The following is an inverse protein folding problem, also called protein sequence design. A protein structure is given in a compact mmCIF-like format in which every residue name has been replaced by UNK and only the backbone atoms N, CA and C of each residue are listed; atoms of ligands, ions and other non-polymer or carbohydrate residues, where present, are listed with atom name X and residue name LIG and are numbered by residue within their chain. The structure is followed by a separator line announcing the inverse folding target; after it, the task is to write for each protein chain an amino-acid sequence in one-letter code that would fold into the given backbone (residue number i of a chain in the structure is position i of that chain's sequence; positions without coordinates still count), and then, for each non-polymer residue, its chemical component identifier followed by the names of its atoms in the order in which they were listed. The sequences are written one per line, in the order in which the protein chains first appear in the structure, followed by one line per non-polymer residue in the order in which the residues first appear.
data_IF_202144809612
#
_entry.id   IF_202144809612
#
_cell.length_a   1.000
_cell.length_b   1.000
_cell.length_c   1.000
_cell.angle_alpha   90.00
_cell.angle_beta   90.00
_cell.angle_gamma   90.00
#
_symmetry.space_group_name_H-M   'P 1'
#
loop_
_entity.id
_entity.type
_entity.pdbx_description
1 polymer ?
#
# COMPACT_ATOMS: atom_id res chain seq x y z
N UNK A 1 -83.17 12.88 1.86
CA UNK A 1 -82.41 14.12 2.65
C UNK A 1 -81.32 14.99 1.52
N UNK A 2 -81.75 15.32 0.99
CA UNK A 2 -81.42 16.99 0.86
C UNK A 2 -80.25 17.47 1.81
N UNK A 3 -79.18 17.81 2.02
CA UNK A 3 -78.85 19.25 0.87
C UNK A 3 -77.09 19.11 0.49
N UNK A 4 -76.81 19.73 -0.91
CA UNK A 4 -76.27 20.61 -1.72
C UNK A 4 -75.07 21.41 -0.96
N UNK A 5 -74.08 21.23 -1.90
CA UNK A 5 -73.33 22.63 -2.23
C UNK A 5 -72.16 21.66 -3.46
N UNK A 6 -72.75 22.88 -4.51
CA UNK A 6 -71.90 22.99 -5.54
C UNK A 6 -70.56 24.23 -5.46
N UNK A 7 -69.16 23.76 -6.12
CA UNK A 7 -67.85 24.37 -6.14
C UNK A 7 -67.15 25.05 -5.98
N UNK A 8 -66.27 25.80 -5.60
CA UNK A 8 -65.56 26.80 -6.00
C UNK A 8 -64.16 26.67 -6.01
N UNK A 9 -63.38 26.61 -7.31
CA UNK A 9 -61.85 27.08 -7.79
C UNK A 9 -60.95 27.37 -6.80
N UNK A 10 -59.80 27.20 -6.27
CA UNK A 10 -59.25 27.53 -5.63
C UNK A 10 -57.17 27.21 -5.78
N UNK A 11 -56.77 28.29 -6.76
CA UNK A 11 -55.79 28.05 -7.37
C UNK A 11 -54.57 28.31 -6.09
N UNK A 12 -53.87 27.02 -5.91
CA UNK A 12 -52.95 27.48 -5.23
C UNK A 12 -52.00 27.43 -5.55
N UNK A 13 -51.06 28.37 -5.72
CA UNK A 13 -49.60 28.60 -6.13
C UNK A 13 -48.42 28.24 -4.76
N UNK A 14 -47.87 27.21 -5.00
CA UNK A 14 -46.97 26.83 -3.92
C UNK A 14 -45.59 28.05 -4.57
N UNK A 15 -45.90 28.83 -3.28
CA UNK A 15 -44.41 29.73 -3.70
C UNK A 15 -43.01 28.53 -2.81
N UNK A 16 -42.45 28.23 -3.40
CA UNK A 16 -40.68 27.68 -3.22
C UNK A 16 -40.64 28.99 -1.87
N UNK A 17 -40.36 28.59 -0.55
CA UNK A 17 -39.29 29.42 0.17
C UNK A 17 -38.03 28.91 0.22
N UNK A 18 -37.31 29.48 -0.41
CA UNK A 18 -35.97 28.99 -0.39
C UNK A 18 -35.32 29.41 1.30
N UNK A 19 -35.52 28.17 1.94
CA UNK A 19 -34.73 28.57 3.58
C UNK A 19 -33.58 29.04 2.97
N UNK A 20 -33.04 29.72 3.05
CA UNK A 20 -31.24 29.94 3.04
C UNK A 20 -31.07 30.17 4.51
N UNK A 21 -29.89 28.56 4.26
CA UNK A 21 -29.33 28.54 5.78
C UNK A 21 -28.27 29.13 5.70
N UNK A 22 -28.07 30.02 6.68
CA UNK A 22 -26.98 31.00 7.00
C UNK A 22 -25.64 30.45 6.83
N UNK A 23 -24.61 30.66 6.61
CA UNK A 23 -23.23 30.04 6.42
C UNK A 23 -22.68 29.98 8.32
N UNK A 24 -22.97 29.18 8.98
CA UNK A 24 -22.57 28.73 10.35
C UNK A 24 -20.77 28.20 10.01
N UNK A 25 -20.21 29.48 10.60
CA UNK A 25 -18.54 29.24 10.32
C UNK A 25 -17.67 29.02 11.19
N UNK A 26 -17.75 27.81 11.92
CA UNK A 26 -16.67 27.29 13.02
C UNK A 26 -16.32 25.87 13.37
N UNK A 27 -15.25 25.36 13.91
CA UNK A 27 -14.52 25.12 13.86
C UNK A 27 -13.98 24.39 13.38
N UNK A 28 -12.52 23.55 12.87
CA UNK A 28 -11.51 22.55 13.44
C UNK A 28 -12.44 21.05 12.77
N UNK A 29 -12.15 20.89 11.68
CA UNK A 29 -12.18 19.69 10.93
C UNK A 29 -10.94 19.31 11.80
N UNK A 30 -11.06 17.74 12.55
CA UNK A 30 -9.75 17.34 12.86
C UNK A 30 -8.94 17.35 11.58
N UNK A 31 -7.51 17.34 11.41
CA UNK A 31 -6.49 17.41 10.41
C UNK A 31 -6.36 15.91 10.07
N UNK A 32 -7.15 14.64 9.62
CA UNK A 32 -7.07 13.15 9.18
C UNK A 32 -5.65 13.59 8.26
N UNK A 33 -4.73 13.02 9.24
CA UNK A 33 -3.45 12.59 9.26
C UNK A 33 -3.48 12.11 8.23
N UNK A 34 -2.35 12.92 6.83
CA UNK A 34 -1.74 12.50 5.96
C UNK A 34 -0.97 11.12 6.23
N UNK A 35 -1.56 9.88 6.39
CA UNK A 35 -0.16 8.86 6.51
C UNK A 35 0.10 9.18 4.99
N UNK A 36 1.25 8.90 5.71
CA UNK A 36 2.71 8.76 4.64
C UNK A 36 2.32 7.93 3.73
N UNK A 37 2.46 8.36 2.27
CA UNK A 37 2.15 7.06 1.60
C UNK A 37 3.28 5.94 1.96
N UNK A 38 2.79 5.09 2.00
CA UNK A 38 3.83 3.83 2.59
C UNK A 38 3.27 3.21 1.09
N UNK A 39 4.48 3.31 -0.03
CA UNK A 39 4.50 3.00 -1.50
C UNK A 39 4.54 1.09 -1.13
N UNK A 40 3.00 0.28 -0.69
CA UNK A 40 2.99 -1.38 -0.95
C UNK A 40 3.02 -1.35 -2.21
N UNK A 41 3.77 -2.52 -2.51
CA UNK A 41 3.76 -2.81 -3.95
C UNK A 41 2.96 -4.21 -4.36
N UNK A 42 2.18 -4.44 -5.11
CA UNK A 42 1.05 -5.58 -4.75
C UNK A 42 1.52 -6.31 -6.15
N UNK A 43 1.15 -7.75 -5.94
CA UNK A 43 0.90 -8.71 -7.25
C UNK A 43 0.34 -9.77 -6.89
N UNK A 44 -0.79 -10.04 -7.48
CA UNK A 44 -1.41 -11.17 -7.05
C UNK A 44 -2.07 -11.31 -8.72
N UNK A 45 -2.68 -12.74 -8.42
CA UNK A 45 -3.53 -13.43 -9.52
C UNK A 45 -4.17 -14.60 -9.60
N UNK A 46 -5.76 -14.60 -10.20
CA UNK A 46 -6.77 -15.75 -9.64
C UNK A 46 -7.34 -16.30 -10.94
N UNK A 47 -6.85 -17.30 -11.19
CA UNK A 47 -7.10 -17.98 -12.30
C UNK A 47 -8.10 -19.37 -12.00
N UNK A 48 -9.10 -19.39 -12.49
CA UNK A 48 -9.70 -21.16 -12.52
C UNK A 48 -9.75 -22.13 -12.91
N UNK A 49 -9.04 -21.84 -14.24
CA UNK A 49 -8.82 -23.36 -15.10
C UNK A 49 -7.47 -22.83 -15.88
N UNK A 50 -6.48 -23.68 -15.21
CA UNK A 50 -5.49 -23.68 -16.57
C UNK A 50 -4.51 -25.19 -16.71
N UNK A 51 -4.77 -25.73 -18.11
CA UNK A 51 -4.89 -26.61 -18.09
C UNK A 51 -4.01 -27.03 -19.67
N UNK A 52 -3.04 -27.97 -19.89
CA UNK A 52 -2.01 -28.12 -21.04
C UNK A 52 -2.58 -30.06 -20.95
N UNK A 53 -2.99 -30.32 -22.16
CA UNK A 53 -3.22 -32.04 -22.29
C UNK A 53 -2.53 -31.91 -23.65
N UNK A 54 -1.36 -33.13 -23.64
CA UNK A 54 -0.36 -33.45 -24.73
C UNK A 54 -1.09 -35.12 -25.20
N UNK A 55 -2.37 -35.02 -25.91
CA UNK A 55 -3.12 -36.07 -26.68
C UNK A 55 -3.13 -35.94 -27.84
N UNK A 56 -2.52 -36.25 -28.64
CA UNK A 56 -2.39 -36.59 -30.34
C UNK A 56 -2.49 -35.54 -31.09
N UNK A 57 -2.93 -33.93 -30.44
CA UNK A 57 -2.94 -32.95 -31.54
C UNK A 57 -2.02 -32.14 -30.46
N UNK A 58 -1.73 -30.99 -31.38
CA UNK A 58 -0.69 -30.10 -30.49
C UNK A 58 -2.32 -28.73 -29.91
N UNK A 59 -2.30 -28.87 -28.90
CA UNK A 59 -3.93 -27.94 -28.90
C UNK A 59 -3.16 -26.94 -27.79
N UNK A 60 -3.51 -25.75 -28.20
CA UNK A 60 -3.03 -24.44 -27.30
C UNK A 60 -3.35 -24.82 -25.83
N UNK A 61 -2.42 -24.51 -25.10
CA UNK A 61 -3.34 -24.28 -23.46
C UNK A 61 -4.53 -23.39 -23.02
N UNK A 62 -5.09 -24.47 -22.49
CA UNK A 62 -6.63 -23.93 -22.21
C UNK A 62 -6.42 -23.35 -20.94
N UNK A 63 -7.24 -22.10 -20.80
CA UNK A 63 -7.09 -21.28 -20.01
C UNK A 63 -8.40 -20.34 -19.78
N UNK A 64 -9.00 -20.76 -18.77
CA UNK A 64 -10.44 -20.35 -18.61
C UNK A 64 -10.61 -19.26 -17.30
N UNK A 65 -11.31 -18.47 -17.36
CA UNK A 65 -11.42 -17.36 -16.18
C UNK A 65 -10.12 -16.98 -15.66
N UNK A 66 -9.25 -15.60 -16.01
CA UNK A 66 -8.79 -14.99 -15.21
C UNK A 66 -8.88 -13.97 -15.02
N UNK A 67 -8.36 -13.27 -13.55
CA UNK A 67 -8.54 -11.80 -13.15
C UNK A 67 -7.34 -11.51 -13.85
N UNK A 68 -6.72 -11.53 -14.35
CA UNK A 68 -5.32 -10.69 -14.66
C UNK A 68 -4.63 -10.82 -13.16
N UNK A 69 -3.63 -10.25 -13.82
CA UNK A 69 -2.58 -9.74 -12.83
C UNK A 69 -2.64 -8.06 -12.10
N UNK A 70 -2.93 -8.32 -11.03
CA UNK A 70 -3.16 -6.92 -10.21
C UNK A 70 -2.06 -6.22 -10.76
N UNK A 71 -2.13 -5.08 -10.79
CA UNK A 71 -0.60 -3.81 -10.69
C UNK A 71 -0.18 -3.87 -9.35
N UNK A 72 0.88 -3.31 -10.21
CA UNK A 72 1.95 -2.92 -8.70
C UNK A 72 1.60 -1.86 -7.30
N UNK A 73 0.63 -0.64 -8.15
CA UNK A 73 -0.12 0.36 -7.14
C UNK A 73 -1.32 -0.29 -6.41
N UNK A 74 -1.71 -1.59 -6.97
CA UNK A 74 -3.19 -2.10 -5.98
C UNK A 74 -4.47 -1.82 -7.13
N UNK A 75 -5.28 -2.20 -6.18
CA UNK A 75 -6.73 -2.08 -7.27
C UNK A 75 -7.43 -3.26 -7.43
N UNK A 76 -8.46 -3.88 -7.87
CA UNK A 76 -9.00 -4.70 -7.95
C UNK A 76 -9.21 -5.03 -9.26
N UNK A 77 -9.39 -6.57 -9.43
CA UNK A 77 -9.40 -7.31 -10.95
C UNK A 77 -10.66 -8.21 -10.52
N UNK A 78 -11.15 -8.56 -11.58
CA UNK A 78 -11.68 -9.99 -11.53
C UNK A 78 -12.65 -10.12 -12.70
N UNK A 79 -13.50 -12.26 -13.35
CA UNK A 79 -13.74 -12.20 -14.05
C UNK A 79 -14.78 -13.11 -13.77
N UNK A 80 -15.49 -13.29 -14.36
CA UNK A 80 -16.65 -14.44 -14.17
C UNK A 80 -17.15 -15.37 -15.45
N UNK A 81 -17.38 -16.45 -15.37
CA UNK A 81 -18.06 -17.42 -16.32
C UNK A 81 -19.10 -18.57 -15.78
N UNK A 82 -20.46 -18.20 -16.51
CA UNK A 82 -21.22 -19.39 -15.72
C UNK A 82 -21.21 -20.42 -16.30
N UNK A 83 -20.62 -21.01 -17.08
CA UNK A 83 -20.74 -21.83 -17.39
C UNK A 83 -19.69 -22.08 -18.40
N UNK A 84 -18.55 -24.06 -18.33
CA UNK A 84 -18.00 -24.05 -18.98
C UNK A 84 -17.84 -25.30 -19.84
N UNK A 85 -17.60 -25.69 -21.19
CA UNK A 85 -17.36 -27.28 -21.49
C UNK A 85 -16.27 -26.93 -22.70
N UNK A 86 -15.52 -27.90 -22.09
CA UNK A 86 -14.69 -28.31 -23.25
C UNK A 86 -14.90 -29.75 -23.35
N UNK A 87 -15.68 -30.20 -24.81
CA UNK A 87 -15.72 -31.61 -24.92
C UNK A 87 -14.54 -32.44 -24.77
N UNK A 88 -15.02 -33.48 -24.21
CA UNK A 88 -13.74 -34.33 -23.84
C UNK A 88 -12.89 -34.23 -22.09
N UNK A 89 -12.63 -32.87 -21.97
CA UNK A 89 -11.77 -32.72 -20.98
C UNK A 89 -12.14 -31.99 -19.87
N UNK A 90 -13.12 -30.92 -19.94
CA UNK A 90 -13.66 -30.49 -19.27
C UNK A 90 -15.10 -29.64 -18.86
N UNK A 91 -16.13 -30.17 -18.22
CA UNK A 91 -16.82 -29.24 -17.49
C UNK A 91 -17.02 -28.73 -16.09
N UNK A 92 -17.52 -27.50 -16.28
CA UNK A 92 -17.43 -26.53 -15.28
C UNK A 92 -19.23 -25.34 -15.16
N UNK A 93 -19.36 -25.15 -13.55
CA UNK A 93 -20.18 -24.34 -13.27
C UNK A 93 -19.90 -22.86 -12.73
N UNK A 94 -20.69 -21.74 -12.90
CA UNK A 94 -19.90 -20.68 -11.65
C UNK A 94 -18.76 -20.36 -11.13
N UNK A 95 -17.23 -20.44 -12.47
CA UNK A 95 -16.42 -20.13 -12.09
C UNK A 95 -16.14 -18.44 -12.15
N UNK A 96 -15.23 -18.12 -11.00
CA UNK A 96 -14.94 -16.69 -10.45
C UNK A 96 -13.60 -16.84 -10.41
N UNK A 97 -12.89 -15.63 -10.45
CA UNK A 97 -11.61 -15.16 -9.94
C UNK A 97 -11.13 -14.02 -9.92
N UNK A 98 -11.05 -13.68 -8.47
CA UNK A 98 -10.74 -11.86 -8.07
C UNK A 98 -9.39 -12.05 -7.99
N UNK A 99 -8.84 -11.09 -7.41
CA UNK A 99 -7.52 -10.71 -6.66
C UNK A 99 -7.83 -9.15 -6.71
N UNK A 100 -7.01 -8.69 -5.66
CA UNK A 100 -7.10 -7.28 -4.69
C UNK A 100 -5.59 -7.04 -3.88
N UNK A 101 -5.54 -5.71 -4.00
CA UNK A 101 -4.34 -5.30 -3.35
C UNK A 101 -4.89 -3.79 -3.05
N UNK A 102 -4.62 -3.43 -1.41
CA UNK A 102 -4.86 -2.22 -1.07
C UNK A 102 -4.09 -2.16 0.50
N UNK A 103 -4.03 -0.74 0.66
CA UNK A 103 -3.21 -0.88 2.34
C UNK A 103 -1.86 -2.02 2.23
N UNK A 104 -2.20 -2.32 3.47
CA UNK A 104 -1.17 -3.86 3.86
C UNK A 104 -1.23 -4.61 3.73
N UNK A 105 -2.27 -5.15 2.57
CA UNK A 105 -2.63 -6.20 2.24
C UNK A 105 -2.75 -6.60 0.69
N UNK A 106 -2.56 -7.62 0.20
CA UNK A 106 -2.99 -8.26 -1.04
C UNK A 106 -3.64 -9.73 -1.21
N UNK A 107 -5.15 -9.83 -1.76
CA UNK A 107 -5.50 -11.14 -1.61
C UNK A 107 -5.74 -11.12 -2.92
N UNK A 108 -5.90 -12.84 -3.50
CA UNK A 108 -6.40 -13.55 -4.34
C UNK A 108 -7.76 -15.16 -4.12
N UNK A 109 -8.95 -15.14 -5.00
CA UNK A 109 -9.27 -15.89 -4.71
C UNK A 109 -9.58 -16.33 -6.07
N UNK A 110 -9.88 -17.65 -6.24
CA UNK A 110 -10.57 -18.64 -7.35
C UNK A 110 -11.73 -20.05 -6.77
N UNK A 111 -12.94 -19.66 -7.56
CA UNK A 111 -13.66 -20.51 -6.95
C UNK A 111 -14.50 -21.09 -8.49
N UNK A 112 -15.17 -22.39 -8.13
CA UNK A 112 -15.65 -23.38 -9.27
C UNK A 112 -16.39 -23.92 -8.91
N UNK A 113 -18.03 -24.42 -9.47
CA UNK A 113 -19.08 -25.15 -8.98
C UNK A 113 -19.02 -26.73 -9.60
N UNK A 114 -19.39 -27.39 -9.79
CA UNK A 114 -19.99 -28.91 -10.07
C UNK A 114 -18.64 -29.26 -11.42
N UNK A 115 -17.11 -28.75 -10.77
CA UNK A 115 -16.40 -29.65 -12.11
C UNK A 115 -16.56 -31.26 -12.14
N UNK A 116 -15.84 -31.46 -13.55
CA UNK A 116 -15.49 -32.67 -13.95
C UNK A 116 -13.99 -32.16 -15.13
N UNK A 117 -13.26 -32.78 -14.70
CA UNK A 117 -12.16 -32.98 -15.82
C UNK A 117 -11.88 -34.31 -15.86
N UNK A 118 -11.39 -34.68 -17.40
CA UNK A 118 -10.86 -35.79 -17.85
C UNK A 118 -9.66 -35.89 -18.20
N UNK A 119 -8.46 -36.66 -18.09
CA UNK A 119 -6.94 -35.86 -18.55
C UNK A 119 -6.48 -37.65 -18.32
N UNK A 120 -5.50 -38.04 -19.67
CA UNK A 120 -4.61 -39.19 -19.64
C UNK A 120 -5.67 -40.62 -18.92
N UNK A 121 -6.85 -40.49 -19.28
CA UNK A 121 -7.41 -41.58 -18.61
C UNK A 121 -7.85 -41.50 -17.66
N UNK A 122 -7.82 -40.55 -16.48
CA UNK A 122 -8.57 -40.32 -15.49
C UNK A 122 -9.49 -39.16 -15.33
N UNK A 123 -10.27 -39.94 -14.32
CA UNK A 123 -11.58 -38.54 -14.45
C UNK A 123 -11.57 -37.85 -12.63
N UNK A 124 -12.07 -36.27 -12.36
CA UNK A 124 -11.47 -35.93 -11.56
C UNK A 124 -12.61 -35.15 -11.20
N UNK A 125 -13.84 -34.90 -10.65
CA UNK A 125 -15.02 -33.91 -10.03
C UNK A 125 -14.86 -33.80 -8.54
N UNK A 126 -15.74 -32.14 -8.28
CA UNK A 126 -15.93 -32.44 -7.72
C UNK A 126 -17.13 -31.28 -7.19
N UNK A 127 -17.89 -31.31 -6.16
CA UNK A 127 -19.25 -30.77 -6.33
C UNK A 127 -19.05 -28.86 -5.96
N UNK A 128 -17.86 -28.38 -5.76
CA UNK A 128 -17.35 -27.17 -5.07
C UNK A 128 -15.67 -26.77 -4.55
N UNK A 129 -14.85 -26.04 -5.69
CA UNK A 129 -13.52 -25.58 -5.25
C UNK A 129 -13.29 -24.16 -5.16
N UNK A 130 -12.12 -23.83 -3.96
CA UNK A 130 -12.34 -22.92 -3.82
C UNK A 130 -10.53 -22.46 -3.04
N UNK A 131 -10.02 -21.68 -3.85
CA UNK A 131 -8.45 -21.39 -3.29
C UNK A 131 -8.81 -19.90 -2.92
N UNK A 132 -7.87 -19.56 -1.77
CA UNK A 132 -7.76 -18.64 -1.19
C UNK A 132 -6.08 -17.99 -0.88
N UNK A 133 -5.45 -17.03 -1.02
CA UNK A 133 -3.94 -16.52 -1.00
C UNK A 133 -4.27 -14.99 -0.24
N UNK A 134 -3.36 -15.30 0.87
CA UNK A 134 -3.39 -13.69 1.37
C UNK A 134 -1.76 -13.22 1.29
N UNK A 135 -1.53 -12.23 1.33
CA UNK A 135 0.05 -11.39 1.51
C UNK A 135 -0.62 -10.92 2.50
N UNK A 136 0.10 -10.34 3.37
CA UNK A 136 -0.11 -8.83 3.97
C UNK A 136 1.15 -8.47 5.18
N UNK A 137 1.38 -6.82 4.85
CA UNK A 137 2.42 -6.28 6.07
C UNK A 137 1.96 -5.96 7.27
N UNK A 138 2.83 -6.05 8.51
CA UNK A 138 2.43 -5.90 9.79
C UNK A 138 4.23 -5.59 10.34
N UNK A 139 4.18 -4.31 10.53
CA UNK A 139 5.74 -3.51 10.97
C UNK A 139 6.85 -4.16 9.94
N UNK A 140 6.41 -3.54 8.72
CA UNK A 140 7.23 -3.81 7.31
C UNK A 140 8.09 -5.26 7.40
N UNK A 141 6.98 -6.10 7.97
CA UNK A 141 7.50 -7.86 7.51
C UNK A 141 6.46 -7.99 6.56
N UNK A 142 6.62 -8.69 5.82
CA UNK A 142 5.71 -9.90 5.36
C UNK A 142 5.39 -10.67 5.53
N UNK A 143 3.84 -11.60 5.41
CA UNK A 143 3.98 -12.38 5.76
C UNK A 143 2.71 -13.36 4.88
N UNK A 144 2.63 -14.40 4.75
CA UNK A 144 1.35 -14.91 3.84
C UNK A 144 0.74 -16.03 4.21
N UNK A 145 -0.80 -16.31 4.30
CA UNK A 145 -1.07 -17.42 4.38
C UNK A 145 -2.26 -17.88 3.10
N UNK A 146 -2.39 -19.18 3.18
CA UNK A 146 -3.39 -19.72 1.82
C UNK A 146 -4.45 -20.86 2.40
N UNK A 147 -5.47 -20.96 1.94
CA UNK A 147 -5.85 -22.36 2.19
C UNK A 147 -7.39 -22.50 1.11
N UNK A 148 -7.18 -23.52 0.64
CA UNK A 148 -8.63 -24.21 -0.26
C UNK A 148 -9.97 -24.80 0.66
N UNK A 149 -10.78 -24.96 -0.04
CA UNK A 149 -12.13 -25.55 0.23
C UNK A 149 -12.54 -26.44 -0.76
N UNK A 150 -12.88 -27.52 -0.91
CA UNK A 150 -13.00 -28.72 -1.18
C UNK A 150 -14.36 -29.52 -0.87
N UNK A 151 -15.55 -29.64 -1.83
CA UNK A 151 -16.50 -30.19 -1.60
C UNK A 151 -16.37 -31.56 -2.68
N UNK A 152 -17.10 -33.03 -1.91
CA UNK A 152 -17.34 -34.13 -3.15
C UNK A 152 -16.59 -34.38 -4.10
N UNK A 153 -15.07 -34.50 -3.71
CA UNK A 153 -13.69 -34.65 -4.47
C UNK A 153 -14.04 -36.20 -4.58
N UNK A 154 -13.95 -36.64 -5.87
CA UNK A 154 -13.98 -37.82 -6.40
C UNK A 154 -13.20 -38.09 -7.54
N UNK A 155 -12.26 -38.88 -7.54
CA UNK A 155 -11.80 -39.97 -8.59
C UNK A 155 -12.32 -40.92 -8.97
N UNK A 156 -11.96 -40.71 -10.46
CA UNK A 156 -12.06 -41.63 -11.74
C UNK A 156 -13.72 -42.66 -10.93
N UNK A 157 -14.49 -42.08 -10.88
CA UNK A 157 -16.21 -41.73 -11.11
C UNK A 157 -16.48 -42.81 -9.14
N UNK A 158 -15.23 -43.07 -8.76
CA UNK A 158 -15.94 -44.32 -7.29
C UNK A 158 -15.24 -44.05 -6.51
N UNK A 159 -14.04 -43.22 -6.41
CA UNK A 159 -13.05 -43.03 -5.68
C UNK A 159 -13.22 -41.61 -4.59
N UNK A 160 -14.12 -41.58 -3.44
CA UNK A 160 -14.26 -40.67 -2.72
C UNK A 160 -12.87 -40.00 -1.94
N UNK A 161 -12.46 -38.88 -2.17
CA UNK A 161 -11.36 -38.71 -1.62
C UNK A 161 -11.71 -37.62 -0.28
N UNK A 162 -10.73 -38.15 1.02
CA UNK A 162 -10.78 -37.39 2.17
C UNK A 162 -10.04 -35.83 2.04
N UNK A 163 -10.49 -35.22 1.81
CA UNK A 163 -9.45 -33.63 1.96
C UNK A 163 -9.67 -33.24 3.51
N UNK A 164 -8.41 -33.31 3.61
CA UNK A 164 -7.53 -33.35 5.54
C UNK A 164 -7.15 -32.07 5.65
N UNK A 165 -7.34 -30.75 4.23
CA UNK A 165 -7.54 -29.56 4.72
C UNK A 165 -5.57 -29.06 4.78
N UNK A 166 -4.78 -30.09 5.04
CA UNK A 166 -3.46 -29.45 5.48
C UNK A 166 -3.16 -29.26 4.18
N UNK A 167 -1.78 -28.47 4.12
CA UNK A 167 -1.15 -27.89 2.69
C UNK A 167 -0.34 -29.42 1.73
N UNK A 168 -0.47 -29.41 0.75
CA UNK A 168 0.25 -30.30 -0.54
C UNK A 168 0.01 -31.82 -0.24
N UNK A 169 -1.50 -31.88 0.55
CA UNK A 169 -2.27 -33.64 0.18
C UNK A 169 -1.68 -33.67 -1.04
N UNK A 170 -1.16 -35.21 -1.39
CA UNK A 170 -1.04 -35.93 -2.43
C UNK A 170 -1.92 -37.39 -2.78
N UNK A 171 -2.53 -37.14 -3.90
CA UNK A 171 -3.44 -38.51 -3.92
C UNK A 171 -2.58 -39.32 -5.19
N UNK A 172 -2.29 -40.46 -5.08
CA UNK A 172 -1.64 -41.10 -7.00
C UNK A 172 -2.92 -41.35 -7.34
N UNK A 173 -1.98 -41.69 -8.55
CA UNK A 173 -2.62 -41.68 -9.72
C UNK A 173 -2.32 -42.61 -10.82
N UNK A 174 -2.56 -43.77 -11.52
CA UNK A 174 -2.09 -45.13 -11.71
C UNK A 174 -1.39 -44.43 -13.11
N UNK A 175 -1.11 -43.10 -13.38
CA UNK A 175 0.09 -42.58 -14.18
C UNK A 175 0.29 -41.23 -14.50
N UNK A 176 0.13 -40.75 -12.45
CA UNK A 176 0.25 -39.41 -12.16
C UNK A 176 -0.25 -39.59 -10.53
N UNK A 177 -0.15 -37.89 -9.82
CA UNK A 177 -0.90 -37.40 -9.07
C UNK A 177 -1.82 -36.49 -9.02
N UNK A 178 -2.50 -36.45 -8.18
CA UNK A 178 -3.85 -34.88 -7.70
C UNK A 178 -3.05 -34.93 -6.57
N UNK A 179 -2.40 -33.21 -6.46
CA UNK A 179 -2.47 -32.19 -4.99
C UNK A 179 -3.31 -31.56 -4.61
N UNK A 180 -3.65 -31.58 -3.66
CA UNK A 180 -4.70 -31.30 -3.20
C UNK A 180 -4.13 -29.96 -2.38
N UNK A 181 -4.84 -28.76 -2.05
CA UNK A 181 -4.53 -27.79 -1.24
C UNK A 181 -3.38 -27.77 -1.44
N UNK A 182 -2.32 -27.53 -2.47
CA UNK A 182 -1.07 -27.28 -3.00
C UNK A 182 -0.99 -25.47 -2.86
N UNK A 183 0.19 -25.64 -1.49
CA UNK A 183 0.79 -24.50 -1.39
C UNK A 183 2.52 -24.31 -1.38
N UNK A 184 2.83 -23.04 -2.21
CA UNK A 184 4.04 -22.25 -2.08
C UNK A 184 4.06 -21.01 -1.83
N UNK A 185 5.04 -21.17 -0.89
CA UNK A 185 4.84 -19.99 0.41
C UNK A 185 6.02 -19.04 -0.33
N UNK A 186 6.79 -18.28 -0.35
CA UNK A 186 8.05 -17.31 -0.10
C UNK A 186 7.84 -16.36 1.29
N UNK A 187 8.73 -15.51 1.32
CA UNK A 187 8.75 -14.52 2.08
C UNK A 187 7.21 -13.16 2.48
N UNK A 188 7.28 -12.74 0.98
CA UNK A 188 6.03 -11.74 0.96
C UNK A 188 4.84 -12.70 -0.31
N UNK A 189 4.85 -13.30 -0.92
CA UNK A 189 4.54 -13.75 -1.80
C UNK A 189 3.42 -15.51 -1.42
N UNK A 190 2.68 -15.74 -2.32
CA UNK A 190 2.01 -17.15 -1.91
C UNK A 190 1.75 -18.02 -3.15
N UNK A 191 1.58 -19.11 -3.38
CA UNK A 191 0.75 -19.57 -4.79
C UNK A 191 -0.46 -20.39 -4.18
N UNK A 192 -1.70 -20.96 -4.10
CA UNK A 192 -2.54 -22.00 -3.71
C UNK A 192 -3.25 -21.99 -4.43
N UNK A 193 -3.19 -23.59 -4.78
CA UNK A 193 -4.05 -24.22 -6.04
C UNK A 193 -4.87 -25.36 -5.19
N UNK A 194 -6.49 -25.34 -5.40
CA UNK A 194 -7.12 -26.08 -5.01
C UNK A 194 -7.06 -27.48 -5.58
N UNK A 195 -6.99 -27.59 -6.65
CA UNK A 195 -6.66 -28.80 -7.42
C UNK A 195 -5.44 -28.70 -8.52
N UNK A 196 -4.15 -29.57 -8.43
CA UNK A 196 -3.45 -29.64 -9.32
C UNK A 196 -3.51 -30.89 -9.57
N UNK A 197 -3.83 -31.39 -11.04
CA UNK A 197 -3.74 -32.58 -11.62
C UNK A 197 -2.65 -32.86 -12.54
N UNK A 198 -1.40 -34.32 -11.87
CA UNK A 198 -0.68 -34.20 -13.07
C UNK A 198 -0.76 -35.46 -13.66
N UNK A 199 -0.75 -35.94 -14.34
CA UNK A 199 -0.83 -37.19 -15.85
C UNK A 199 0.82 -36.82 -16.60
N UNK A 200 1.70 -37.93 -16.16
CA UNK A 200 2.94 -37.58 -16.49
C UNK A 200 2.97 -37.98 -17.76
N UNK A 201 3.72 -37.47 -18.63
CA UNK A 201 3.80 -36.77 -19.87
C UNK A 201 2.78 -36.68 -20.92
N UNK A 202 1.41 -36.33 -20.28
CA UNK A 202 0.17 -36.22 -20.90
C UNK A 202 -0.24 -34.79 -20.91
N UNK A 203 -0.47 -34.49 -19.08
CA UNK A 203 -1.52 -33.87 -18.61
C UNK A 203 -0.72 -33.08 -17.26
N UNK A 204 -1.20 -31.65 -17.32
CA UNK A 204 -0.69 -30.76 -16.36
C UNK A 204 -2.28 -29.92 -16.39
N UNK A 205 -2.58 -30.58 -15.06
CA UNK A 205 -4.18 -29.06 -14.53
C UNK A 205 -4.64 -28.58 -13.84
N UNK A 206 -4.66 -26.99 -12.93
CA UNK A 206 -4.75 -26.25 -12.22
C UNK A 206 -6.29 -26.39 -12.40
N UNK A 207 -6.27 -26.38 -11.09
CA UNK A 207 -7.88 -25.58 -10.87
C UNK A 207 -8.25 -24.98 -9.76
N UNK A 208 -8.55 -23.40 -9.46
CA UNK A 208 -8.77 -22.65 -8.84
C UNK A 208 -7.32 -22.08 -8.05
N UNK A 209 -6.76 -21.38 -8.95
CA UNK A 209 -5.67 -20.56 -8.50
C UNK A 209 -5.29 -19.31 -8.12
N UNK A 210 -4.89 -19.28 -6.91
CA UNK A 210 -4.55 -17.79 -6.25
C UNK A 210 -3.32 -17.57 -5.82
N UNK A 211 -2.63 -16.66 -6.29
CA UNK A 211 -1.73 -16.04 -6.19
C UNK A 211 -1.42 -14.72 -5.08
N UNK A 212 -1.22 -14.47 -4.26
CA UNK A 212 -1.04 -12.88 -3.50
C UNK A 212 0.39 -12.67 -3.49
N UNK A 213 0.67 -11.38 -3.42
CA UNK A 213 2.30 -11.02 -3.08
C UNK A 213 2.26 -9.60 -2.41
N UNK A 214 2.62 -9.13 -1.58
CA UNK A 214 3.18 -7.74 -1.19
C UNK A 214 4.68 -7.88 -0.87
N UNK A 215 4.89 -6.23 -1.57
CA UNK A 215 6.39 -5.49 -1.03
C UNK A 215 6.16 -4.70 0.20
N UNK A 216 6.44 -5.53 1.40
CA UNK A 216 6.36 -4.16 2.41
C UNK A 216 7.30 -2.88 2.60
N UNK A 217 6.71 -1.64 2.12
CA UNK A 217 8.00 -0.51 2.61
C UNK A 217 8.47 -0.98 4.12
N UNK A 218 9.91 -0.69 3.42
CA UNK A 218 10.95 -1.15 4.98
C UNK A 218 10.49 0.33 5.96
N UNK A 219 10.38 -0.11 6.89
CA UNK A 219 10.56 1.18 7.61
C UNK A 219 11.79 1.84 7.03
N UNK A 220 12.07 3.48 7.40
CA UNK A 220 13.15 4.06 7.08
C UNK A 220 13.93 3.43 8.28
N UNK A 221 15.59 3.39 8.22
CA UNK A 221 16.39 2.43 9.30
C UNK A 221 16.24 3.37 10.40
N UNK A 222 16.06 2.80 11.83
CA UNK A 222 15.56 3.56 13.05
C UNK A 222 16.95 4.28 13.42
N UNK A 223 16.53 5.70 13.26
CA UNK A 223 17.95 6.76 13.72
C UNK A 223 19.34 5.78 14.29
N UNK A 224 20.30 6.03 14.11
CA UNK A 224 21.24 5.19 14.60
C UNK A 224 21.28 5.60 16.30
N UNK A 225 21.53 5.14 17.41
CA UNK A 225 21.06 5.33 19.02
C UNK A 225 21.23 6.30 19.36
N UNK A 226 19.60 7.08 19.47
CA UNK A 226 20.03 8.31 19.49
C UNK A 226 20.58 8.73 21.00
N UNK A 227 21.82 9.71 20.84
CA UNK A 227 22.28 10.96 21.37
C UNK A 227 20.74 11.19 21.60
N UNK A 228 20.15 11.47 23.12
CA UNK A 228 18.93 12.24 23.18
C UNK A 228 19.40 14.11 23.49
N UNK A 229 20.20 14.47 22.43
CA UNK A 229 20.57 15.81 22.22
C UNK A 229 19.25 16.12 20.67
N UNK A 230 18.99 17.51 21.14
CA UNK A 230 18.04 18.33 20.53
C UNK A 230 18.91 19.63 20.22
N UNK A 231 18.81 20.48 19.34
CA UNK A 231 19.00 21.45 19.07
C UNK A 231 17.89 22.44 18.50
N UNK A 232 18.16 23.90 19.38
CA UNK A 232 16.77 24.69 19.59
C UNK A 232 17.39 26.09 19.45
N UNK A 233 16.64 27.33 18.56
CA UNK A 233 17.13 28.57 18.28
C UNK A 233 16.84 29.05 17.03
N UNK A 234 17.25 30.37 17.28
CA UNK A 234 16.51 31.61 16.21
C UNK A 234 17.29 32.96 16.11
N UNK A 235 17.63 33.21 14.91
CA UNK A 235 18.40 34.49 14.77
C UNK A 235 18.37 35.25 13.41
N UNK A 236 19.48 35.72 12.89
CA UNK A 236 19.40 36.21 12.05
C UNK A 236 21.20 36.32 11.47
N UNK A 237 21.11 36.05 9.95
CA UNK A 237 22.60 36.62 9.10
C UNK A 237 22.16 37.42 8.17
N UNK A 238 23.16 37.97 7.57
CA UNK A 238 23.58 39.01 6.51
C UNK A 238 24.13 38.59 5.54
N UNK A 239 24.62 37.35 5.03
CA UNK A 239 25.87 36.87 4.31
C UNK A 239 24.47 35.78 3.71
N UNK A 240 23.75 36.27 2.51
CA UNK A 240 22.45 36.00 2.06
C UNK A 240 22.95 35.98 0.57
N UNK A 241 22.61 35.24 -0.58
CA UNK A 241 22.30 35.17 -2.46
C UNK A 241 21.64 36.77 -2.24
N UNK A 242 20.67 37.33 -1.76
CA UNK A 242 19.99 38.53 -1.84
C UNK A 242 21.09 39.51 -1.45
N UNK A 243 22.11 39.51 -0.60
CA UNK A 243 22.80 40.54 -0.20
C UNK A 243 22.11 41.20 1.28
N UNK A 244 20.94 40.91 1.51
CA UNK A 244 20.13 41.43 2.78
C UNK A 244 20.00 40.08 4.00
N UNK A 245 19.33 40.91 5.19
CA UNK A 245 19.21 40.22 6.39
C UNK A 245 18.63 38.98 5.97
N UNK A 246 18.24 37.62 6.59
CA UNK A 246 17.76 36.99 6.51
C UNK A 246 17.53 36.22 8.00
N UNK A 247 16.02 36.31 8.95
CA UNK A 247 15.53 35.66 10.32
C UNK A 247 15.54 34.09 9.82
N UNK A 248 15.68 33.42 10.77
CA UNK A 248 15.29 32.23 10.87
C UNK A 248 14.97 31.67 12.20
N UNK A 249 13.73 30.82 12.64
CA UNK A 249 14.02 30.22 13.80
C UNK A 249 14.03 28.40 13.38
N UNK A 250 14.24 27.36 14.39
CA UNK A 250 14.72 26.03 13.82
C UNK A 250 14.76 25.56 15.17
N UNK A 251 14.15 23.95 14.77
CA UNK A 251 14.61 22.89 15.95
C UNK A 251 14.65 21.79 15.32
N UNK A 252 15.55 20.88 16.15
CA UNK A 252 15.94 19.72 15.06
C UNK A 252 16.29 18.71 16.72
N UNK A 253 15.65 17.40 16.57
CA UNK A 253 16.15 16.35 17.14
C UNK A 253 15.77 15.13 17.30
N UNK A 254 15.44 14.24 18.18
CA UNK A 254 14.68 12.77 18.00
C UNK A 254 14.06 12.95 19.46
N UNK A 255 12.70 12.85 19.32
CA UNK A 255 11.75 12.78 20.50
C UNK A 255 11.14 11.26 20.43
N UNK A 256 11.11 10.65 21.71
CA UNK A 256 10.00 9.21 21.39
C UNK A 256 10.44 8.59 20.32
N UNK A 257 11.58 8.04 19.67
CA UNK A 257 12.04 7.91 18.78
C UNK A 257 11.66 8.15 17.52
N UNK A 258 11.14 9.58 16.85
CA UNK A 258 11.07 10.13 16.03
C UNK A 258 11.58 11.14 15.91
N UNK A 259 11.64 11.65 14.80
CA UNK A 259 12.38 12.67 14.66
C UNK A 259 11.44 14.16 14.99
N UNK A 260 11.75 15.18 15.29
CA UNK A 260 11.07 16.37 15.79
C UNK A 260 11.51 17.55 15.69
N UNK A 261 11.08 18.42 15.09
CA UNK A 261 11.74 19.85 15.01
C UNK A 261 10.30 20.80 14.02
N UNK A 262 11.20 21.80 13.57
CA UNK A 262 10.47 23.17 12.79
C UNK A 262 12.02 23.79 11.90
N UNK A 263 11.72 24.36 10.81
CA UNK A 263 12.16 25.40 10.20
C UNK A 263 11.15 26.54 9.77
N UNK A 264 12.34 27.67 9.69
CA UNK A 264 10.86 28.85 9.55
C UNK A 264 12.38 30.10 8.83
N UNK A 265 12.26 30.37 8.14
CA UNK A 265 13.39 30.76 7.58
C UNK A 265 12.99 32.19 6.74
N UNK A 266 13.40 33.74 6.53
CA UNK A 266 12.49 34.32 5.57
C UNK A 266 13.75 35.34 5.37
N UNK A 267 14.14 35.53 4.02
CA UNK A 267 15.39 36.59 3.40
C UNK A 267 14.84 37.23 2.99
N UNK A 268 15.35 38.78 3.50
CA UNK A 268 14.18 40.02 3.02
C UNK A 268 14.77 40.85 2.15
N UNK A 269 15.88 40.04 1.07
CA UNK A 269 16.22 40.95 -0.14
C UNK A 269 15.11 40.74 -1.03
N UNK A 270 15.46 41.44 -2.47
CA UNK A 270 14.76 41.24 -3.86
C UNK A 270 14.89 39.87 -4.17
N UNK A 271 13.90 39.31 -4.07
CA UNK A 271 13.90 37.42 -4.23
C UNK A 271 14.26 36.38 -3.43
N UNK A 272 14.88 37.07 -2.40
CA UNK A 272 14.88 36.32 -1.01
C UNK A 272 13.40 35.56 -0.82
N UNK A 273 14.03 33.93 -0.97
CA UNK A 273 12.98 33.11 -0.22
C UNK A 273 12.18 33.13 1.20
N UNK A 274 10.86 32.99 1.05
CA UNK A 274 9.90 31.87 1.96
C UNK A 274 10.13 31.07 1.96
N UNK A 275 10.57 30.24 3.43
CA UNK A 275 10.76 28.78 3.72
C UNK A 275 10.32 28.41 4.96
N UNK A 276 8.89 27.74 4.76
CA UNK A 276 8.44 26.94 5.57
C UNK A 276 8.81 25.42 5.52
N UNK A 277 9.33 24.95 6.61
CA UNK A 277 10.08 23.41 7.25
C UNK A 277 8.10 22.96 7.25
N UNK A 278 8.12 21.55 6.82
CA UNK A 278 6.81 20.89 6.64
C UNK A 278 6.98 19.36 7.32
N UNK A 279 8.30 18.88 7.28
CA UNK A 279 8.54 17.72 8.46
C UNK A 279 10.11 17.87 8.05
N UNK A 280 10.67 16.81 9.27
CA UNK A 280 12.14 16.75 9.38
C UNK A 280 12.52 15.26 9.19
N UNK A 281 13.30 14.90 8.40
CA UNK A 281 13.12 13.95 7.70
C UNK A 281 15.04 12.79 7.84
N UNK A 282 15.58 13.97 8.69
CA UNK A 282 16.74 13.58 9.29
C UNK A 282 17.87 14.56 10.54
N UNK A 283 18.35 13.77 11.09
CA UNK A 283 18.68 14.59 12.10
C UNK A 283 19.97 13.94 12.64
N UNK A 284 21.32 14.53 12.45
CA UNK A 284 22.90 14.17 12.40
C UNK A 284 23.67 15.05 13.83
N UNK A 285 24.38 13.98 14.22
CA UNK A 285 25.75 14.78 14.54
C UNK A 285 27.17 15.19 14.04
N UNK A 286 27.70 16.64 13.69
CA UNK A 286 28.58 16.43 13.10
C UNK A 286 29.73 16.24 13.67
N UNK A 287 29.34 17.30 15.10
CA UNK A 287 30.88 17.08 16.22
C UNK A 287 29.86 17.66 17.28
N UNK A 288 30.89 18.28 18.19
CA UNK A 288 30.52 18.60 20.06
C UNK A 288 29.67 20.11 19.97
N UNK A 289 29.84 20.74 18.95
CA UNK A 289 28.95 21.73 19.23
C UNK A 289 27.66 21.83 17.50
N UNK A 290 27.71 21.02 16.76
CA UNK A 290 27.18 21.13 15.45
C UNK A 290 26.35 19.97 15.26
N UNK A 291 25.05 20.09 14.46
CA UNK A 291 23.71 19.57 14.17
C UNK A 291 23.50 19.83 13.01
N UNK A 292 23.43 18.35 12.33
CA UNK A 292 22.71 18.75 11.12
C UNK A 292 21.64 18.03 10.74
N UNK A 293 20.28 19.23 10.30
CA UNK A 293 19.03 18.53 9.86
C UNK A 293 18.82 18.48 8.26
N UNK A 294 17.63 17.79 8.36
CA UNK A 294 16.87 17.63 6.79
C UNK A 294 15.54 17.40 7.51
N UNK A 295 15.21 18.11 5.99
CA UNK A 295 13.30 18.04 6.33
C UNK A 295 12.58 18.25 4.96
N UNK A 296 11.62 18.51 5.17
CA UNK A 296 10.95 18.82 3.58
C UNK A 296 10.14 20.23 3.73
N UNK A 297 9.90 20.95 3.04
CA UNK A 297 9.81 22.33 2.80
C UNK A 297 8.40 23.11 1.89
N UNK A 298 8.34 24.21 2.10
CA UNK A 298 7.13 25.11 1.21
C UNK A 298 7.95 26.28 0.81
N UNK A 299 7.93 26.51 -0.11
CA UNK A 299 9.01 27.82 -0.70
C UNK A 299 8.08 28.63 -1.77
N UNK A 300 7.83 29.93 -0.71
CA UNK A 300 6.89 30.76 -1.37
C UNK A 300 5.61 30.59 -1.34
N UNK A 301 5.37 29.50 -0.55
CA UNK A 301 3.82 28.79 -0.25
C UNK A 301 3.74 27.62 -1.32
N UNK A 302 5.01 27.16 -1.82
CA UNK A 302 4.57 26.11 -2.87
C UNK A 302 4.86 24.84 -2.52
N UNK A 303 4.53 23.99 -2.35
CA UNK A 303 5.33 22.62 -1.59
C UNK A 303 5.70 21.75 -2.87
N UNK A 304 6.77 20.98 -2.15
CA UNK A 304 7.56 19.92 -2.75
C UNK A 304 9.10 20.41 -3.21
N UNK A 305 9.87 20.95 -2.09
CA UNK A 305 10.70 21.08 -1.44
C UNK A 305 11.51 20.67 -0.71
N UNK A 306 12.74 20.44 -0.61
CA UNK A 306 13.19 20.06 0.36
C UNK A 306 14.32 21.00 1.04
N UNK A 307 15.06 21.02 2.33
CA UNK A 307 15.98 21.23 2.90
C UNK A 307 17.16 20.50 4.03
N UNK A 308 18.69 21.27 3.60
CA UNK A 308 19.24 20.69 5.24
C UNK A 308 20.00 22.30 5.49
N UNK A 309 20.02 21.69 6.88
CA UNK A 309 20.59 22.88 7.49
C UNK A 309 21.23 22.38 8.52
N UNK A 310 22.47 23.21 9.02
CA UNK A 310 23.75 23.19 9.31
C UNK A 310 23.70 24.46 10.56
N UNK A 311 24.13 23.55 12.14
CA UNK A 311 23.68 24.61 13.39
C UNK A 311 24.54 24.48 14.13
N UNK A 312 25.96 25.26 14.34
CA UNK A 312 26.62 24.95 15.40
C UNK A 312 26.16 26.16 16.49
N UNK A 313 26.46 25.66 17.96
CA UNK A 313 26.07 26.27 19.21
C UNK A 313 27.62 26.16 19.51
N UNK A 314 28.28 27.64 19.25
CA UNK A 314 30.32 28.01 19.45
C UNK A 314 30.33 29.02 20.99
N UNK A 315 28.96 28.30 22.06
CA UNK A 315 28.97 28.83 23.21
C UNK A 315 28.07 30.25 23.65
N UNK A 316 27.82 30.68 25.01
CA UNK A 316 27.17 31.96 25.19
C UNK A 316 27.92 32.84 25.49
N UNK A 317 27.36 34.04 25.10
CA UNK A 317 26.32 34.52 24.69
C UNK A 317 26.17 34.15 22.94
N UNK A 318 25.37 33.05 21.94
CA UNK A 318 25.74 32.52 20.81
C UNK A 318 25.34 33.55 19.61
N UNK A 319 26.66 34.60 19.82
CA UNK A 319 27.17 35.76 18.79
C UNK A 319 27.79 35.19 17.70
N UNK A 320 28.77 33.73 18.38
CA UNK A 320 29.69 32.76 17.92
C UNK A 320 28.90 31.52 16.81
N UNK A 321 27.15 31.52 17.22
CA UNK A 321 26.66 30.23 16.20
C UNK A 321 26.63 30.90 15.28
N UNK A 322 26.68 29.55 14.41
CA UNK A 322 26.86 29.24 12.52
C UNK A 322 25.56 28.53 12.67
N UNK A 323 24.86 29.02 11.49
CA UNK A 323 24.02 29.06 10.61
C UNK A 323 23.59 28.51 8.78
N UNK A 324 23.35 27.57 8.86
CA UNK A 324 23.75 27.43 7.14
C UNK A 324 22.58 26.56 6.80
N UNK A 325 21.70 27.13 5.89
CA UNK A 325 20.45 26.36 5.08
C UNK A 325 21.38 26.71 3.65
N UNK A 326 20.73 25.22 2.82
CA UNK A 326 20.31 25.05 1.85
C UNK A 326 19.32 24.39 1.69
N UNK A 327 18.80 24.56 0.15
CA UNK A 327 17.14 24.31 -0.32
C UNK A 327 17.61 23.89 -1.35
N UNK A 328 16.76 22.96 -2.08
CA UNK A 328 16.79 22.05 -2.96
C UNK A 328 16.26 22.67 -4.33
N UNK A 329 16.15 24.21 -4.84
CA UNK A 329 16.14 25.08 -5.30
C UNK A 329 17.34 25.64 -5.85
N UNK A 330 18.77 25.12 -5.52
CA UNK A 330 20.00 25.41 -5.14
C UNK A 330 20.25 27.10 -4.47
N UNK A 331 19.12 27.15 -3.55
CA UNK A 331 19.51 28.07 -2.50
C UNK A 331 20.40 27.97 -1.51
N UNK A 332 21.76 28.74 -0.99
CA UNK A 332 22.56 28.43 0.06
C UNK A 332 22.66 29.55 0.40
N UNK A 333 22.46 29.77 1.85
CA UNK A 333 22.81 30.96 2.58
C UNK A 333 23.14 30.37 4.09
N UNK A 334 24.61 31.11 4.54
CA UNK A 334 25.18 30.75 5.38
C UNK A 334 26.12 32.19 5.88
N UNK A 335 26.05 31.58 7.72
CA UNK A 335 26.79 32.73 8.69
C UNK A 335 26.52 32.89 9.96
N UNK A 336 27.76 33.60 10.59
CA UNK A 336 27.98 33.71 11.88
C UNK A 336 26.21 34.36 12.24
N UNK A 337 26.11 34.21 13.39
CA UNK A 337 24.67 34.92 14.16
C UNK A 337 24.89 36.47 14.43
N UNK A 338 24.43 37.47 13.71
CA UNK A 338 24.62 38.84 14.09
C UNK A 338 23.92 39.38 15.09
N UNK A 339 22.35 38.32 15.96
CA UNK A 339 21.82 38.25 16.74
C UNK A 339 21.21 37.22 17.08
N UNK A 340 20.87 36.41 18.36
CA UNK A 340 19.98 35.35 17.95
C UNK A 340 20.73 34.41 19.17
N UNK A 341 20.07 33.13 19.34
CA UNK A 341 20.96 32.35 20.15
C UNK A 341 20.40 30.47 19.35
N UNK A 342 21.61 29.70 19.10
CA UNK A 342 21.48 28.36 19.06
C UNK A 342 21.66 28.29 20.27
N UNK A 343 20.83 26.76 21.12
CA UNK A 343 21.21 25.95 22.32
C UNK A 343 21.07 24.87 21.72
N UNK A 344 22.31 23.45 22.24
CA UNK A 344 22.30 22.31 22.07
C UNK A 344 22.36 21.78 23.53
N UNK A 345 21.19 20.88 23.50
CA UNK A 345 20.88 20.66 24.59
C UNK A 345 21.34 19.12 24.78
N UNK A 346 21.85 18.80 25.98
CA UNK A 346 21.63 17.23 26.39
C UNK A 346 22.96 16.59 25.01
N UNK A 347 23.96 17.37 24.87
CA UNK A 347 25.31 17.08 24.08
C UNK A 347 25.94 15.41 24.18
N UNK A 348 26.10 14.91 22.90
CA UNK A 348 26.71 13.87 23.29
C UNK A 348 28.22 14.09 22.67
N UNK A 349 29.56 13.62 23.89
CA UNK A 349 30.72 13.64 23.82
C UNK A 349 31.07 12.65 23.00
#
# INVERSE_FOLDING_TARGET
MKASHLPLVGTVLGALLFSACSDLKNPTAPNLTESSSQSFNYSGRATVVQATVLGGALIAPITLVDAGPLPSSGGAEGQTLLEANVPGVLSAEVLHAATSGQGSRSSSEASVAELSVTAGGNTVSAGFLMARAEAKCTGGNASVSGSSEIARLVINNDQTIVVSGAPNQTIPLPNGRVIINEQQSGSGDITVNALHIIVDGIADVVIASAHADITCPTAPPPPPPTCPDFITGGGWIDATPSGAKANFAVAGGVKNGAFWGHLSYIDHGPNGPKVKGTGITGYMVIDATTRHIEGTAEIDGRPGFTYWVDLADEGEPGRADRFHLHLSNEYDATGVLNGGNLQLHNSCS
#
